data_IF_751589623892
#
_entry.id   IF_751589623892
#
_cell.length_a   1.000
_cell.length_b   1.000
_cell.length_c   1.000
_cell.angle_alpha   90.00
_cell.angle_beta   90.00
_cell.angle_gamma   90.00
#
_symmetry.space_group_name_H-M   'P 1'
#
loop_
_entity.id
_entity.type
_entity.pdbx_description
1 polymer ?
#
# COMPACT_ATOMS: atom_id res chain seq x y z
N UNK A 1 -17.65 -2.88 -27.24
CA UNK A 1 -17.98 -2.99 -25.44
C UNK A 1 -16.83 -3.83 -25.49
N UNK A 2 -16.27 -3.85 -24.53
CA UNK A 2 -15.56 -5.49 -24.00
C UNK A 2 -16.51 -6.84 -23.59
N UNK A 3 -16.02 -7.79 -23.93
CA UNK A 3 -16.72 -9.02 -23.66
C UNK A 3 -16.75 -9.12 -22.37
N UNK A 4 -17.98 -9.99 -21.65
CA UNK A 4 -18.15 -9.76 -19.82
C UNK A 4 -16.67 -10.27 -19.18
N UNK A 5 -16.25 -11.23 -19.99
CA UNK A 5 -15.09 -11.88 -19.68
C UNK A 5 -13.91 -10.88 -19.73
N UNK A 6 -13.43 -9.83 -20.05
CA UNK A 6 -12.87 -9.24 -20.60
C UNK A 6 -13.17 -7.71 -19.40
N UNK A 7 -14.08 -7.39 -19.30
CA UNK A 7 -14.92 -6.43 -18.40
C UNK A 7 -14.09 -6.64 -16.82
N UNK A 8 -14.23 -8.23 -16.36
CA UNK A 8 -13.85 -8.02 -15.43
C UNK A 8 -12.08 -8.21 -15.09
N UNK A 9 -11.79 -8.67 -15.60
CA UNK A 9 -9.79 -8.24 -15.86
C UNK A 9 -9.43 -6.80 -15.96
N UNK A 10 -9.99 -6.16 -16.56
CA UNK A 10 -10.42 -4.66 -16.70
C UNK A 10 -10.41 -3.99 -15.12
N UNK A 11 -12.01 -4.42 -14.99
CA UNK A 11 -11.77 -3.81 -14.07
C UNK A 11 -10.53 -4.62 -12.21
N UNK A 12 -10.42 -5.58 -12.42
CA UNK A 12 -9.27 -6.04 -11.45
C UNK A 12 -7.95 -5.22 -11.94
N UNK A 13 -8.03 -5.40 -12.87
CA UNK A 13 -6.28 -4.37 -13.50
C UNK A 13 -6.26 -3.20 -12.83
N UNK A 14 -7.78 -2.24 -13.31
CA UNK A 14 -7.85 -0.77 -12.27
C UNK A 14 -7.75 -1.10 -10.97
N UNK A 15 -8.26 -1.60 -10.33
CA UNK A 15 -7.91 -1.55 -8.70
C UNK A 15 -6.60 -2.65 -8.37
N UNK A 16 -5.69 -3.38 -9.14
CA UNK A 16 -4.43 -3.24 -8.87
C UNK A 16 -3.39 -2.36 -9.26
N UNK A 17 -3.91 -1.41 -10.50
CA UNK A 17 -3.01 -0.48 -11.22
C UNK A 17 -3.31 0.85 -9.53
N UNK A 18 -3.97 1.26 -9.30
CA UNK A 18 -4.40 2.08 -8.14
C UNK A 18 -3.90 1.62 -6.87
N UNK A 19 -3.85 0.45 -6.57
CA UNK A 19 -3.68 0.11 -5.01
C UNK A 19 -1.76 -0.16 -5.65
N UNK A 20 -1.16 -0.93 -6.50
CA UNK A 20 0.22 -0.61 -6.83
C UNK A 20 1.01 0.84 -6.71
N UNK A 21 0.01 1.99 -7.18
CA UNK A 21 0.36 3.35 -7.68
C UNK A 21 0.52 3.97 -5.96
N UNK A 22 -0.63 3.48 -5.12
CA UNK A 22 -0.83 3.82 -3.93
C UNK A 22 0.28 3.49 -2.80
N UNK A 23 0.27 2.62 -2.59
CA UNK A 23 1.23 1.72 -1.59
C UNK A 23 2.86 1.47 -2.73
N UNK A 24 3.09 2.27 -3.70
CA UNK A 24 4.48 2.28 -4.48
C UNK A 24 5.68 2.90 -3.24
N UNK A 25 6.57 2.42 -3.26
CA UNK A 25 7.78 2.26 -2.24
C UNK A 25 7.70 1.94 -1.17
N UNK A 26 6.42 1.31 -0.52
CA UNK A 26 6.10 0.98 0.84
C UNK A 26 7.61 -0.11 1.31
N UNK A 27 8.10 -0.86 0.57
CA UNK A 27 9.32 -1.50 0.98
C UNK A 27 10.21 -0.46 1.80
N UNK A 28 10.37 0.44 1.09
CA UNK A 28 11.56 1.24 1.51
C UNK A 28 11.22 1.36 2.99
N UNK A 29 9.82 1.08 3.60
CA UNK A 29 9.17 1.85 4.90
C UNK A 29 9.45 0.45 5.68
N UNK A 30 9.61 -0.58 5.27
CA UNK A 30 9.80 -2.01 6.09
C UNK A 30 10.90 -2.33 6.42
N UNK A 31 10.66 -2.45 7.86
CA UNK A 31 12.01 -2.87 9.02
C UNK A 31 11.72 -4.65 9.40
N UNK A 32 13.01 -5.04 9.27
CA UNK A 32 12.85 -6.27 9.63
C UNK A 32 13.88 -6.25 11.02
N UNK A 33 13.33 -6.60 12.53
CA UNK A 33 13.84 -6.61 13.53
C UNK A 33 13.90 -8.11 13.71
N UNK A 34 15.81 -8.68 13.98
CA UNK A 34 16.08 -10.23 13.92
C UNK A 34 16.49 -10.41 15.17
N UNK A 35 16.27 -9.67 16.21
CA UNK A 35 16.85 -9.71 17.81
C UNK A 35 16.11 -10.82 18.89
N UNK A 36 14.76 -11.00 17.97
CA UNK A 36 13.86 -11.69 18.51
C UNK A 36 13.41 -13.16 18.34
N UNK A 37 13.30 -14.31 18.27
CA UNK A 37 13.03 -15.49 17.94
C UNK A 37 12.47 -15.80 16.84
N UNK A 38 11.56 -15.08 16.68
CA UNK A 38 10.53 -14.81 15.34
C UNK A 38 10.91 -13.22 15.07
N UNK A 39 11.41 -13.14 13.73
CA UNK A 39 11.67 -11.71 12.62
C UNK A 39 10.51 -11.09 12.85
N UNK A 40 10.09 -10.18 13.55
CA UNK A 40 9.26 -8.82 13.30
C UNK A 40 9.52 -8.02 12.13
N UNK A 41 8.24 -7.88 11.31
CA UNK A 41 8.64 -6.96 10.16
C UNK A 41 7.26 -5.86 10.52
N UNK A 42 8.17 -4.62 10.83
CA UNK A 42 7.43 -3.13 11.02
C UNK A 42 7.11 -2.23 9.78
N UNK A 43 6.40 -1.36 9.84
CA UNK A 43 6.16 -0.45 8.82
C UNK A 43 6.21 1.23 9.56
N UNK A 44 6.96 1.80 8.61
CA UNK A 44 7.49 3.16 9.19
C UNK A 44 6.34 4.39 8.35
N UNK A 45 4.92 4.17 8.99
CA UNK A 45 3.74 4.61 8.67
C UNK A 45 3.72 6.29 8.00
N UNK A 46 4.65 6.99 9.13
CA UNK A 46 4.86 8.25 9.09
C UNK A 46 6.14 8.92 7.87
N UNK A 47 6.73 8.18 7.62
CA UNK A 47 8.24 7.68 6.64
C UNK A 47 7.49 7.77 5.41
N UNK A 48 6.54 6.67 5.40
CA UNK A 48 5.93 5.85 3.87
C UNK A 48 4.99 7.23 3.51
N UNK A 49 4.21 8.10 4.01
CA UNK A 49 3.27 9.55 4.32
C UNK A 49 4.45 10.42 3.46
N UNK A 50 5.46 10.80 4.49
CA UNK A 50 6.15 11.74 4.28
C UNK A 50 7.05 11.94 2.98
N UNK A 51 7.47 11.06 2.87
CA UNK A 51 8.05 10.82 1.52
C UNK A 51 7.34 10.58 0.28
N UNK A 52 5.79 10.58 0.28
CA UNK A 52 5.03 10.53 -0.58
C UNK A 52 4.28 12.10 -0.67
N UNK A 53 4.61 12.80 -0.09
CA UNK A 53 3.66 13.79 0.39
C UNK A 53 1.89 13.59 0.44
N UNK A 54 2.29 12.15 1.48
CA UNK A 54 0.46 11.92 1.29
C UNK A 54 -0.03 12.13 2.69
N UNK A 55 0.66 12.89 3.59
CA UNK A 55 0.51 13.20 5.06
C UNK A 55 -0.76 13.91 5.38
N UNK A 56 -1.41 15.13 4.10
CA UNK A 56 -1.93 15.66 4.11
C UNK A 56 -3.11 15.03 3.74
N UNK A 57 -3.58 13.88 3.07
CA UNK A 57 -4.27 13.20 2.36
C UNK A 57 -5.35 12.16 3.38
N UNK A 58 -6.70 12.92 3.98
CA UNK A 58 -6.91 11.93 4.93
C UNK A 58 -7.33 10.81 4.68
N UNK A 59 -8.15 10.31 2.93
CA UNK A 59 -8.08 9.23 2.76
C UNK A 59 -6.81 8.49 2.94
N UNK A 60 -5.31 8.31 2.39
CA UNK A 60 -4.16 8.06 2.51
C UNK A 60 -3.83 7.30 4.22
N UNK A 61 -4.31 8.20 5.01
CA UNK A 61 -3.86 8.35 6.67
C UNK A 61 -4.92 7.19 6.62
N UNK A 62 -6.16 7.17 6.48
CA UNK A 62 -7.42 6.58 7.28
C UNK A 62 -7.07 5.45 6.71
N UNK A 63 -6.42 4.83 5.50
CA UNK A 63 -6.53 3.88 4.61
C UNK A 63 -5.03 3.17 5.43
N UNK A 64 -4.27 3.51 5.96
CA UNK A 64 -3.09 2.99 6.82
C UNK A 64 -3.82 2.54 7.85
N UNK A 65 -3.92 3.75 8.63
CA UNK A 65 -4.51 2.88 10.06
C UNK A 65 -5.70 1.94 9.59
N UNK A 66 -6.45 1.27 9.09
CA UNK A 66 -7.05 0.27 9.23
C UNK A 66 -6.25 -1.31 8.29
N UNK A 67 -4.91 -0.88 8.15
CA UNK A 67 -4.09 -2.30 8.03
C UNK A 67 -3.04 -2.49 8.95
N UNK A 68 -2.81 -1.70 9.82
CA UNK A 68 -2.09 -1.83 11.45
C UNK A 68 -3.42 -2.03 12.91
#
# INVERSE_FOLDING_TARGET
SSPPHMLDKEIRAVFMRTLAKLLQGYRHCLTIIRIHPAPVLTFHKAGFLGARGLSQCPFAVRLLESMF
#
